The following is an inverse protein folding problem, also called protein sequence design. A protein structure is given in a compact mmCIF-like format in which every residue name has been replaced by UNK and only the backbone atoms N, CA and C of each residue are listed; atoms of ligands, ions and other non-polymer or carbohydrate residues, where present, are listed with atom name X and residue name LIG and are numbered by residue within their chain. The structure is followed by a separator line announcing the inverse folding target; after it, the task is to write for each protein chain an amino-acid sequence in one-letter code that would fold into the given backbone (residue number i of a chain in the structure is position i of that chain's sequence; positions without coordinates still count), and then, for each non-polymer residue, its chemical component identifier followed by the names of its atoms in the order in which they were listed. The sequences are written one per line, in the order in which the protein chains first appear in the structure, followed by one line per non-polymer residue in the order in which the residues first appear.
data_IF_074686376792
#
_entry.id   IF_074686376792
#
_cell.length_a   1.000
_cell.length_b   1.000
_cell.length_c   1.000
_cell.angle_alpha   90.00
_cell.angle_beta   90.00
_cell.angle_gamma   90.00
#
_symmetry.space_group_name_H-M   'P 1'
#
loop_
_entity.id
_entity.type
_entity.pdbx_description
1 polymer ?
#
# COMPACT_ATOMS: atom_id res chain seq x y z
N UNK A 1 -11.39 12.96 7.45
CA UNK A 1 -11.64 12.26 5.91
C UNK A 1 -11.62 10.66 6.31
N UNK A 2 -12.56 9.97 6.50
CA UNK A 2 -12.77 8.21 6.48
C UNK A 2 -12.75 8.16 5.23
N UNK A 3 -11.83 6.98 5.03
CA UNK A 3 -11.70 6.04 4.32
C UNK A 3 -12.05 4.89 4.64
N UNK A 4 -12.44 3.80 4.05
CA UNK A 4 -13.21 2.80 3.56
C UNK A 4 -13.03 1.87 2.50
N UNK A 5 -12.57 0.65 2.76
CA UNK A 5 -12.71 -0.11 1.17
C UNK A 5 -12.71 -1.71 1.63
N UNK A 6 -13.79 -2.31 0.94
CA UNK A 6 -14.32 -3.82 1.26
C UNK A 6 -12.78 -4.27 0.13
N UNK A 7 -12.43 -5.27 0.76
CA UNK A 7 -11.24 -6.22 0.10
C UNK A 7 -11.75 -7.57 0.02
N UNK A 8 -13.22 -7.85 0.24
CA UNK A 8 -13.60 -9.68 0.00
C UNK A 8 -12.27 -10.44 1.20
N UNK A 9 -12.05 -11.76 0.48
CA UNK A 9 -11.34 -12.51 1.23
C UNK A 9 -9.91 -12.15 1.24
N UNK A 10 -9.05 -11.38 1.99
CA UNK A 10 -7.54 -11.47 1.68
C UNK A 10 -6.96 -11.52 2.66
N UNK A 11 -4.92 -11.82 2.40
CA UNK A 11 -4.50 -11.40 3.56
C UNK A 11 -4.12 -10.17 4.34
N UNK A 12 -3.75 -10.10 5.64
CA UNK A 12 -3.75 -9.01 6.60
C UNK A 12 -2.42 -8.29 5.60
N UNK A 13 -1.34 -8.63 5.09
CA UNK A 13 -0.59 -8.23 4.25
C UNK A 13 -0.89 -7.30 3.10
N UNK A 14 -1.62 -8.21 2.24
CA UNK A 14 -2.38 -7.48 1.37
C UNK A 14 -3.29 -5.92 1.84
N UNK A 15 -3.89 -6.40 2.89
CA UNK A 15 -5.08 -5.35 3.27
C UNK A 15 -3.92 -4.12 3.58
N UNK A 16 -3.26 -4.18 4.42
CA UNK A 16 -2.51 -2.97 4.66
C UNK A 16 -1.68 -2.66 3.64
N UNK A 17 -0.87 -3.37 2.47
CA UNK A 17 -0.59 -2.72 1.33
C UNK A 17 -1.50 -1.86 0.45
N UNK A 18 -2.22 -2.34 0.26
CA UNK A 18 -4.07 -1.86 -0.55
C UNK A 18 -4.03 -0.33 0.16
N UNK A 19 -4.24 -0.32 1.60
CA UNK A 19 -4.14 1.09 2.25
C UNK A 19 -3.04 1.89 1.98
N UNK A 20 -2.01 1.17 2.10
CA UNK A 20 -0.75 1.94 1.85
C UNK A 20 -0.95 2.55 0.56
N UNK A 21 -1.25 1.88 -0.13
CA UNK A 21 -1.24 2.14 -1.64
C UNK A 21 -2.57 3.50 -1.91
N UNK A 22 -3.59 3.17 -1.89
CA UNK A 22 -4.69 3.81 -1.93
C UNK A 22 -4.62 4.88 -1.01
N UNK A 23 -3.82 4.59 -0.11
CA UNK A 23 -4.24 6.24 0.90
C UNK A 23 -3.14 7.13 0.07
N UNK A 24 -2.21 6.88 -0.08
CA UNK A 24 -1.70 8.16 -0.78
C UNK A 24 -2.04 9.01 -2.09
N UNK A 25 -2.75 8.35 -3.18
CA UNK A 25 -3.13 9.33 -3.61
C UNK A 25 -4.18 10.14 -3.16
N UNK A 26 -5.13 9.89 -2.01
CA UNK A 26 -5.97 10.50 -1.23
C UNK A 26 -5.27 11.82 -0.32
N UNK A 27 -4.24 11.32 0.44
CA UNK A 27 -3.31 12.16 0.74
C UNK A 27 -2.70 13.50 -0.03
N UNK A 28 -2.80 13.12 -1.61
CA UNK A 28 -2.39 13.80 -2.82
C UNK A 28 -3.19 14.99 -2.76
N UNK A 29 -4.86 14.32 -3.54
CA UNK A 29 -5.55 15.28 -3.59
C UNK A 29 -6.08 15.77 -2.59
N UNK A 30 -5.90 15.54 -1.38
CA UNK A 30 -6.10 16.75 -0.03
C UNK A 30 -5.08 17.41 -0.04
N UNK A 31 -3.98 17.35 -0.88
CA UNK A 31 -3.00 18.67 -1.00
C UNK A 31 -1.89 18.32 -0.08
N UNK A 32 -1.91 17.53 0.33
CA UNK A 32 -0.48 16.96 1.03
C UNK A 32 0.62 16.55 -0.25
N UNK A 33 1.92 17.11 0.34
CA UNK A 33 2.83 16.68 -0.79
C UNK A 33 4.04 16.04 -0.28
N UNK A 34 3.93 16.02 1.44
CA UNK A 34 5.01 15.33 2.28
C UNK A 34 4.07 14.73 2.90
N UNK A 35 4.22 13.24 2.82
CA UNK A 35 3.26 12.26 3.90
C UNK A 35 4.47 11.54 4.49
N UNK A 36 4.36 11.06 5.85
CA UNK A 36 4.50 10.18 6.47
C UNK A 36 3.91 9.10 6.45
N UNK A 37 4.27 7.80 6.08
CA UNK A 37 3.44 6.98 5.48
C UNK A 37 4.26 5.98 6.96
N UNK A 38 2.96 4.99 8.03
CA UNK A 38 3.54 4.66 8.72
C UNK A 38 2.63 2.89 8.55
N UNK A 39 3.44 1.99 9.02
CA UNK A 39 2.87 0.72 8.62
C UNK A 39 3.20 -0.40 9.87
N UNK A 40 1.78 -1.36 10.67
CA UNK A 40 2.54 -2.05 11.68
C UNK A 40 2.55 -3.47 11.03
N UNK A 41 2.97 -3.81 9.86
CA UNK A 41 3.55 -5.00 9.33
C UNK A 41 4.79 -5.02 8.92
N UNK A 42 5.87 -5.35 9.62
CA UNK A 42 6.92 -5.83 9.17
C UNK A 42 7.38 -6.19 7.40
N UNK A 43 6.34 -7.34 7.22
CA UNK A 43 5.81 -8.04 6.07
C UNK A 43 5.73 -6.71 4.77
N UNK A 44 4.63 -6.43 4.59
CA UNK A 44 4.46 -5.12 4.19
C UNK A 44 5.26 -4.47 3.75
N UNK A 45 6.10 -3.85 4.77
CA UNK A 45 7.54 -2.82 4.70
C UNK A 45 8.37 -3.72 4.09
N UNK A 46 8.79 -4.34 4.52
CA UNK A 46 9.76 -5.23 3.14
C UNK A 46 9.48 -5.52 1.92
N UNK A 47 8.20 -5.70 1.89
CA UNK A 47 7.39 -5.65 0.12
C UNK A 47 7.34 -4.55 -0.69
N UNK A 48 7.35 -3.28 0.20
CA UNK A 48 7.38 -2.05 -0.20
C UNK A 48 8.91 -1.82 -0.23
N UNK A 49 9.79 -2.09 0.18
CA UNK A 49 11.28 -1.78 0.08
C UNK A 49 11.90 -2.91 -1.00
N UNK A 50 11.40 -3.67 -1.52
CA UNK A 50 12.00 -4.95 -1.94
C UNK A 50 11.87 -4.40 -3.68
N UNK A 51 13.02 -4.08 -3.62
CA UNK A 51 13.33 -3.74 -5.89
C UNK A 51 13.13 -4.56 -6.51
N UNK A 52 12.49 -6.07 -6.19
CA UNK A 52 12.47 -7.43 -7.02
C UNK A 52 10.85 -6.98 -7.66
N UNK A 53 10.66 -6.61 -8.48
CA UNK A 53 9.73 -6.94 -8.94
C UNK A 53 9.01 -8.03 -9.88
N UNK A 54 10.15 -8.98 -9.80
CA UNK A 54 9.42 -10.50 -10.35
C UNK A 54 9.75 -11.49 -8.99
N UNK A 55 8.53 -11.87 -8.94
CA UNK A 55 8.35 -13.29 -8.48
C UNK A 55 7.08 -13.30 -6.47
N UNK A 56 6.68 -11.77 -6.98
CA UNK A 56 5.25 -11.80 -5.52
C UNK A 56 4.21 -12.12 -5.77
N UNK A 57 3.22 -13.00 -5.21
CA UNK A 57 1.83 -12.79 -5.52
C UNK A 57 1.24 -11.54 -5.26
N UNK A 58 2.09 -10.73 -4.74
CA UNK A 58 1.84 -9.49 -4.35
C UNK A 58 1.82 -8.12 -5.00
N UNK A 59 2.79 -8.75 -5.76
CA UNK A 59 4.12 -7.08 -6.56
C UNK A 59 2.87 -6.76 -7.60
N UNK A 60 2.00 -7.39 -7.67
CA UNK A 60 1.37 -6.40 -9.51
C UNK A 60 0.47 -5.24 -8.50
N UNK A 61 0.59 -4.97 -7.44
CA UNK A 61 -0.01 -4.24 -6.29
C UNK A 61 0.92 -2.60 -6.30
N UNK A 62 2.27 -3.30 -6.45
CA UNK A 62 3.43 -2.55 -6.48
C UNK A 62 3.62 -2.02 -7.83
N UNK A 63 3.34 -2.46 -8.73
CA UNK A 63 3.34 -2.03 -10.11
C UNK A 63 2.81 -1.18 -10.45
N UNK A 64 1.71 -0.62 -9.70
CA UNK A 64 0.67 0.54 -9.66
C UNK A 64 1.02 1.76 -9.31
N UNK A 65 2.06 1.71 -8.53
CA UNK A 65 2.27 2.99 -7.35
C UNK A 65 3.25 3.47 -8.12
N UNK A 66 4.21 2.99 -9.27
CA UNK A 66 5.39 3.64 -9.99
C UNK A 66 5.35 3.59 -11.16
#
# INVERSE_FOLDING_TARGET
MKFAMNLEICSITRAELRGAVEGLPLAWDAGYRHVRLELDSVCALQLLRSTDSNKHRHAAILDRVF
#
